data_IF_157113342150
#
_entry.id   IF_157113342150
#
_cell.length_a   1.000
_cell.length_b   1.000
_cell.length_c   1.000
_cell.angle_alpha   90.00
_cell.angle_beta   90.00
_cell.angle_gamma   90.00
#
_symmetry.space_group_name_H-M   'P 1'
#
loop_
_entity.id
_entity.type
_entity.pdbx_description
1 polymer ?
#
# COMPACT_ATOMS: atom_id res chain seq x y z
N UNK A 1 -10.62 7.75 16.49
CA UNK A 1 -9.51 7.05 15.95
C UNK A 1 -9.93 5.89 14.92
N UNK A 2 -11.03 5.29 15.78
CA UNK A 2 -11.76 4.42 14.45
C UNK A 2 -11.63 5.29 12.87
N UNK A 3 -12.52 6.46 13.45
CA UNK A 3 -13.40 6.89 11.95
C UNK A 3 -12.30 7.22 11.10
N UNK A 4 -10.81 8.16 11.20
CA UNK A 4 -9.88 8.16 10.29
C UNK A 4 -9.05 6.76 9.18
N UNK A 5 -9.24 5.65 10.28
CA UNK A 5 -8.93 4.49 9.43
C UNK A 5 -9.82 3.97 8.75
N UNK A 6 -10.93 4.04 9.23
CA UNK A 6 -12.13 3.63 8.41
C UNK A 6 -12.56 4.41 7.65
N UNK A 7 -12.27 5.86 7.56
CA UNK A 7 -12.10 6.64 5.90
C UNK A 7 -11.25 6.09 5.06
N UNK A 8 -9.87 5.91 5.82
CA UNK A 8 -8.64 5.35 5.07
C UNK A 8 -9.28 4.17 4.19
N UNK A 9 -9.46 3.55 4.53
CA UNK A 9 -10.04 1.53 4.24
C UNK A 9 -11.06 1.73 3.19
N UNK A 10 -12.32 3.18 3.68
CA UNK A 10 -13.32 3.11 2.72
C UNK A 10 -12.30 3.86 1.53
N UNK A 11 -11.90 4.66 1.18
CA UNK A 11 -10.88 5.01 0.00
C UNK A 11 -9.82 3.86 -0.37
N UNK A 12 -9.15 3.03 0.14
CA UNK A 12 -8.54 2.29 -0.41
C UNK A 12 -8.83 0.59 -1.09
N UNK A 13 -10.05 0.35 -0.26
CA UNK A 13 -11.12 -0.29 -1.27
C UNK A 13 -11.82 -0.09 -2.34
N UNK A 14 -12.24 1.29 -2.54
CA UNK A 14 -12.36 1.73 -3.57
C UNK A 14 -11.42 1.93 -5.24
N UNK A 15 -9.88 2.30 -4.61
CA UNK A 15 -8.79 2.49 -5.05
C UNK A 15 -8.82 0.85 -5.78
N UNK A 16 -8.83 0.13 -4.88
CA UNK A 16 -7.94 -1.56 -5.27
C UNK A 16 -9.54 -1.79 -6.17
N UNK A 17 -10.11 -1.73 -5.60
CA UNK A 17 -11.70 -2.26 -6.67
C UNK A 17 -11.66 -1.98 -7.95
N UNK A 18 -11.15 -0.21 -8.15
CA UNK A 18 -10.84 0.02 -9.52
C UNK A 18 -9.80 -0.35 -10.04
N UNK A 19 -8.73 -1.11 -9.86
CA UNK A 19 -7.38 -1.70 -10.03
C UNK A 19 -7.95 -2.99 -10.28
N UNK A 20 -8.54 -3.50 -9.59
CA UNK A 20 -8.84 -5.04 -9.78
C UNK A 20 -10.04 -4.96 -11.13
N UNK A 21 -10.65 -4.03 -11.12
CA UNK A 21 -11.33 -3.72 -12.60
C UNK A 21 -10.56 -3.85 -13.67
N UNK A 22 -9.21 -3.03 -13.55
CA UNK A 22 -8.57 -2.30 -14.69
C UNK A 22 -7.65 -3.25 -15.19
N UNK A 23 -6.98 -4.57 -14.32
CA UNK A 23 -6.06 -5.22 -14.69
C UNK A 23 -6.39 -6.51 -15.99
N UNK A 24 -7.89 -6.73 -15.68
CA UNK A 24 -8.56 -7.81 -16.92
C UNK A 24 -8.43 -7.27 -18.70
N UNK A 25 -8.52 -5.47 -18.45
CA UNK A 25 -8.61 -4.83 -19.39
C UNK A 25 -7.02 -4.41 -20.05
N UNK A 26 -6.02 -4.25 -19.15
CA UNK A 26 -5.07 -3.88 -19.54
C UNK A 26 -4.34 -5.26 -19.67
N UNK A 27 -4.90 -6.57 -19.55
CA UNK A 27 -3.76 -7.41 -20.10
C UNK A 27 -4.48 -8.07 -21.17
N UNK A 28 -5.85 -7.83 -21.44
CA UNK A 28 -6.07 -7.56 -22.99
C UNK A 28 -6.17 -6.41 -23.82
N UNK A 29 -5.60 -5.50 -23.48
CA UNK A 29 -4.66 -4.55 -24.55
C UNK A 29 -3.08 -4.87 -24.64
N UNK A 30 -2.37 -5.37 -23.47
CA UNK A 30 -1.19 -6.07 -23.75
C UNK A 30 -1.07 -7.47 -24.83
N UNK A 31 -1.83 -7.83 -24.74
CA UNK A 31 -2.24 -9.20 -25.76
C UNK A 31 -2.04 -8.87 -27.30
N UNK A 32 -2.95 -7.73 -27.12
CA UNK A 32 -3.70 -7.61 -28.79
C UNK A 32 -2.43 -6.01 -29.06
N UNK A 33 -1.51 -5.90 -28.05
CA UNK A 33 -0.20 -5.37 -28.87
C UNK A 33 0.86 -6.32 -28.94
N UNK A 34 1.02 -7.12 -28.39
CA UNK A 34 1.77 -8.26 -28.50
C UNK A 34 1.27 -9.19 -29.96
N UNK A 35 0.70 -9.44 -29.93
CA UNK A 35 -0.26 -10.23 -30.97
C UNK A 35 0.03 -10.42 -32.33
N UNK A 36 0.72 -8.82 -32.64
CA UNK A 36 1.10 -8.61 -34.39
C UNK A 36 2.42 -8.92 -34.74
N UNK A 37 3.60 -9.20 -33.60
CA UNK A 37 4.75 -9.32 -33.07
C UNK A 37 4.90 -10.88 -32.82
N UNK A 38 3.90 -11.37 -33.14
CA UNK A 38 3.91 -13.56 -32.87
C UNK A 38 4.19 -13.57 -31.45
N UNK A 39 4.12 -12.39 -30.52
CA UNK A 39 4.30 -12.76 -28.83
C UNK A 39 3.65 -12.61 -27.71
N UNK A 40 2.02 -12.74 -28.41
CA UNK A 40 1.21 -12.77 -27.59
C UNK A 40 0.89 -14.27 -26.59
N UNK A 41 1.67 -15.29 -27.22
CA UNK A 41 2.11 -16.73 -26.31
C UNK A 41 3.28 -16.47 -26.28
N UNK A 42 3.98 -15.96 -26.24
CA UNK A 42 5.82 -16.02 -25.57
C UNK A 42 5.71 -15.91 -24.14
N UNK A 43 7.16 -16.35 -23.54
CA UNK A 43 7.60 -15.82 -22.30
C UNK A 43 7.45 -14.47 -21.98
N UNK A 44 7.73 -13.39 -23.17
CA UNK A 44 7.45 -11.58 -23.06
C UNK A 44 6.27 -11.23 -22.61
N UNK A 45 5.13 -12.03 -22.93
CA UNK A 45 3.77 -11.90 -22.93
C UNK A 45 3.71 -12.09 -21.07
N UNK A 46 4.13 -13.66 -20.47
CA UNK A 46 4.14 -13.55 -18.64
C UNK A 46 4.80 -12.55 -18.50
N UNK A 47 5.85 -12.15 -18.78
CA UNK A 47 6.63 -10.82 -18.10
C UNK A 47 6.14 -10.20 -17.68
N UNK A 48 5.28 -9.45 -18.98
CA UNK A 48 4.73 -8.13 -18.81
C UNK A 48 3.67 -7.90 -18.25
N UNK A 49 2.64 -9.19 -18.17
CA UNK A 49 1.52 -9.74 -17.44
C UNK A 49 1.81 -9.32 -15.93
N UNK A 50 3.27 -10.17 -15.34
CA UNK A 50 3.18 -10.21 -14.17
C UNK A 50 3.75 -8.87 -13.94
N UNK A 51 4.49 -8.21 -14.64
CA UNK A 51 5.19 -6.57 -14.15
C UNK A 51 3.83 -5.80 -14.22
N UNK A 52 2.44 -6.36 -14.61
CA UNK A 52 1.39 -5.28 -14.81
C UNK A 52 0.41 -5.59 -13.87
N UNK A 53 0.76 -6.83 -13.02
CA UNK A 53 0.38 -7.11 -11.75
C UNK A 53 1.04 -6.35 -10.18
N UNK A 54 2.31 -6.67 -10.61
CA UNK A 54 3.28 -6.10 -9.54
C UNK A 54 3.06 -4.22 -9.58
N UNK A 55 2.84 -3.89 -10.56
CA UNK A 55 3.09 -1.94 -10.85
C UNK A 55 1.30 -2.17 -10.18
N UNK A 56 0.08 -2.56 -10.61
CA UNK A 56 -1.03 -2.26 -9.66
C UNK A 56 -0.85 -2.09 -7.73
N UNK A 57 0.36 -3.68 -7.52
CA UNK A 57 0.45 -3.42 -6.18
C UNK A 57 1.33 -2.72 -5.32
N UNK A 58 2.43 -2.46 -6.67
CA UNK A 58 3.32 -0.91 -5.83
C UNK A 58 2.55 0.07 -5.90
N UNK A 59 1.80 0.23 -6.72
CA UNK A 59 1.11 1.67 -6.73
C UNK A 59 -0.26 1.83 -5.57
N UNK A 60 -0.66 0.25 -5.38
CA UNK A 60 -1.65 0.12 -4.93
C UNK A 60 -1.15 0.29 -2.95
N UNK A 61 0.63 -0.21 -2.80
CA UNK A 61 0.85 0.06 -1.42
C UNK A 61 1.28 1.38 -0.79
N UNK A 62 1.85 1.87 -2.25
CA UNK A 62 2.17 3.26 -1.75
C UNK A 62 1.03 4.29 -1.11
N UNK A 63 -0.64 4.07 -1.88
CA UNK A 63 -1.52 4.61 -1.64
C UNK A 63 -1.83 4.41 -0.06
N UNK A 64 -2.21 2.91 0.06
CA UNK A 64 -2.16 2.60 1.87
C UNK A 64 -0.98 2.98 2.43
N UNK A 65 0.31 3.26 2.54
CA UNK A 65 0.93 3.87 2.88
C UNK A 65 0.62 5.33 3.34
N UNK A 66 0.60 6.33 2.50
CA UNK A 66 -0.19 7.50 2.25
C UNK A 66 -1.41 7.83 3.44
N UNK A 67 -2.30 6.87 3.06
CA UNK A 67 -3.59 6.87 3.85
C UNK A 67 -3.89 6.49 5.08
N UNK A 68 -2.65 5.17 5.58
CA UNK A 68 -2.30 5.26 6.98
C UNK A 68 -1.38 6.19 7.66
N UNK A 69 -0.71 6.80 7.10
CA UNK A 69 0.38 7.60 7.35
C UNK A 69 -0.50 8.99 8.15
N UNK A 70 -1.55 9.34 6.72
CA UNK A 70 -2.18 10.58 6.96
C UNK A 70 -3.04 10.06 8.48
N UNK A 71 -3.40 9.04 8.18
CA UNK A 71 -4.71 8.76 9.74
C UNK A 71 -3.81 8.48 10.78
N UNK A 72 -2.68 7.80 10.87
CA UNK A 72 -1.84 7.83 12.62
C UNK A 72 -1.07 9.53 12.60
N UNK A 73 -0.59 10.00 12.22
CA UNK A 73 -0.46 11.42 11.73
C UNK A 73 -1.57 12.65 12.36
N UNK A 74 -2.85 12.31 11.92
CA UNK A 74 -3.75 13.39 13.02
C UNK A 74 -4.40 12.76 14.03
N UNK A 75 -3.83 11.26 14.22
CA UNK A 75 -4.33 11.11 15.39
C UNK A 75 -4.29 11.34 16.86
N UNK A 76 -4.44 12.62 17.08
CA UNK A 76 -4.21 13.02 18.24
C UNK A 76 -4.00 12.08 19.84
N UNK A 77 -4.53 11.22 19.90
CA UNK A 77 -4.50 10.42 20.64
C UNK A 77 -4.32 8.97 20.51
N UNK A 78 -3.24 9.21 19.57
CA UNK A 78 -2.77 7.54 18.94
C UNK A 78 -1.57 6.91 19.82
N UNK A 79 -1.74 5.87 20.20
CA UNK A 79 -0.82 5.61 20.70
C UNK A 79 0.38 4.09 20.16
N UNK A 80 1.37 4.09 20.65
CA UNK A 80 2.21 3.03 19.37
C UNK A 80 1.80 1.34 19.30
N UNK A 81 0.71 0.84 20.02
CA UNK A 81 -0.10 -0.71 19.81
C UNK A 81 -0.48 0.21 19.20
N UNK A 82 -1.74 1.03 19.01
CA UNK A 82 -2.83 1.21 18.09
C UNK A 82 -1.97 1.41 16.71
N UNK A 83 -0.86 2.65 16.09
CA UNK A 83 -0.42 2.55 14.98
C UNK A 83 0.20 1.09 14.47
N UNK A 84 0.57 0.28 15.12
CA UNK A 84 0.82 -1.57 15.25
C UNK A 84 -0.20 -2.31 14.46
N UNK A 85 -1.54 -2.01 15.38
CA UNK A 85 -2.64 -2.34 14.68
C UNK A 85 -2.72 -2.08 13.26
N UNK A 86 -2.78 -0.50 13.15
CA UNK A 86 -2.84 -0.04 11.81
C UNK A 86 -2.27 -0.58 10.59
N UNK A 87 -1.26 -0.92 11.21
CA UNK A 87 0.03 -1.37 9.94
C UNK A 87 -0.58 -2.77 9.64
N UNK A 88 -0.62 -3.58 10.99
CA UNK A 88 -1.15 -5.16 10.72
C UNK A 88 -2.53 -5.19 9.92
N UNK A 89 -3.44 -3.87 9.68
CA UNK A 89 -4.39 -4.21 8.90
C UNK A 89 -4.47 -4.33 7.22
N UNK A 90 -2.90 -3.64 6.96
CA UNK A 90 -2.48 -3.54 5.65
C UNK A 90 -2.51 -4.85 4.66
N UNK A 91 -2.40 -5.71 5.27
CA UNK A 91 -2.73 -7.40 4.64
C UNK A 91 -3.95 -7.49 3.99
N UNK A 92 -4.81 -6.84 4.81
CA UNK A 92 -6.28 -7.27 4.52
C UNK A 92 -6.83 -6.35 3.17
N UNK A 93 -6.01 -4.99 2.76
CA UNK A 93 -6.07 -4.52 1.80
C UNK A 93 -5.55 -4.87 0.36
N UNK A 94 -4.58 -5.67 0.47
CA UNK A 94 -3.89 -6.64 -0.39
C UNK A 94 -4.50 -7.41 -1.35
N UNK A 95 -5.14 -8.31 -0.23
CA UNK A 95 -6.06 -9.40 -0.90
C UNK A 95 -7.13 -9.46 -2.08
N UNK A 96 -7.44 -8.62 -1.91
CA UNK A 96 -8.36 -8.35 -3.90
C UNK A 96 -7.78 -8.62 -4.76
N UNK A 97 -6.50 -7.18 -4.80
CA UNK A 97 -5.50 -7.75 -5.96
C UNK A 97 -4.83 -9.07 -6.15
N UNK A 98 -3.96 -9.34 -4.93
CA UNK A 98 -3.39 -10.89 -5.08
C UNK A 98 -4.35 -11.82 -5.60
N UNK A 99 -5.49 -12.04 -5.57
CA UNK A 99 -6.63 -12.88 -5.78
C UNK A 99 -7.08 -12.46 -7.30
N UNK A 100 -6.73 -11.13 -7.76
CA UNK A 100 -7.15 -11.15 -9.03
C UNK A 100 -5.97 -11.38 -10.08
N UNK A 101 -5.00 -11.03 -9.12
CA UNK A 101 -3.36 -11.33 -10.17
C UNK A 101 -3.59 -12.70 -9.90
N UNK A 102 -3.78 -13.56 -9.45
CA UNK A 102 -3.24 -14.76 -9.16
C UNK A 102 -4.33 -15.06 -10.04
N UNK A 103 -5.36 -15.19 -10.16
CA UNK A 103 -6.55 -15.83 -10.93
C UNK A 103 -6.04 -15.06 -12.68
N UNK A 104 -5.83 -13.77 -13.04
CA UNK A 104 -5.11 -13.46 -13.86
C UNK A 104 -4.05 -14.04 -14.63
N UNK A 105 -2.90 -14.36 -14.21
CA UNK A 105 -1.87 -14.76 -14.02
C UNK A 105 -1.80 -16.19 -14.44
N UNK A 106 -2.62 -17.03 -13.63
CA UNK A 106 -2.94 -18.33 -13.76
C UNK A 106 -3.44 -18.83 -14.88
N UNK A 107 -4.73 -17.94 -15.21
CA UNK A 107 -5.00 -17.97 -16.84
C UNK A 107 -3.99 -17.07 -18.21
N UNK A 108 -3.14 -16.50 -18.11
CA UNK A 108 -2.28 -16.13 -18.82
C UNK A 108 -1.21 -16.99 -18.83
N UNK A 109 -0.67 -17.52 -18.11
CA UNK A 109 0.17 -18.93 -17.81
C UNK A 109 -0.66 -20.17 -18.92
N UNK A 110 -1.83 -20.58 -18.83
CA UNK A 110 -2.70 -21.41 -19.47
C UNK A 110 -2.49 -21.13 -20.76
N UNK A 111 -2.65 -19.75 -21.35
CA UNK A 111 -3.03 -19.48 -22.75
C UNK A 111 -1.75 -19.17 -23.40
N UNK A 112 -0.72 -19.14 -22.75
CA UNK A 112 0.81 -19.20 -23.41
C UNK A 112 1.20 -20.38 -23.80
N UNK A 113 0.76 -21.69 -23.05
CA UNK A 113 1.08 -22.96 -23.13
C UNK A 113 2.28 -23.36 -22.19
N UNK A 114 2.42 -22.92 -21.38
CA UNK A 114 3.00 -23.03 -19.61
C UNK A 114 2.19 -22.75 -18.90
N UNK A 115 1.35 -23.89 -18.49
CA UNK A 115 1.00 -23.32 -16.63
C UNK A 115 1.79 -24.30 -15.68
N UNK A 116 3.11 -25.20 -16.10
CA UNK A 116 3.58 -25.39 -15.08
C UNK A 116 4.28 -23.72 -14.54
N UNK A 117 4.05 -22.60 -15.17
CA UNK A 117 4.58 -21.39 -14.42
C UNK A 117 4.35 -20.49 -14.32
N UNK A 118 2.78 -20.90 -13.41
CA UNK A 118 1.59 -20.05 -12.73
C UNK A 118 1.99 -20.14 -11.72
N UNK A 119 2.91 -20.96 -10.53
CA UNK A 119 3.01 -21.05 -8.90
C UNK A 119 4.29 -20.01 -9.06
N UNK A 120 5.14 -20.58 -10.32
CA UNK A 120 6.34 -19.00 -9.96
C UNK A 120 5.83 -17.63 -10.20
N UNK A 121 4.60 -17.43 -11.01
CA UNK A 121 4.72 -16.18 -11.19
C UNK A 121 3.87 -15.48 -9.91
N UNK A 122 2.91 -16.74 -9.77
CA UNK A 122 2.06 -15.83 -8.47
C UNK A 122 3.26 -15.79 -6.81
N UNK A 123 3.88 -16.81 -6.65
CA UNK A 123 5.15 -16.67 -5.66
C UNK A 123 5.70 -15.16 -6.16
N UNK A 124 6.31 -14.70 -7.04
CA UNK A 124 6.95 -13.40 -7.12
C UNK A 124 5.68 -12.44 -6.79
N UNK A 125 4.70 -12.24 -7.35
CA UNK A 125 3.84 -10.94 -6.72
C UNK A 125 3.89 -11.44 -5.47
N UNK A 126 3.63 -12.15 -4.60
CA UNK A 126 3.52 -12.73 -3.27
C UNK A 126 4.52 -12.00 -2.59
N UNK A 127 5.73 -12.19 -2.86
CA UNK A 127 6.83 -11.38 -2.39
C UNK A 127 6.72 -9.65 -2.73
N UNK A 128 6.34 -9.48 -3.32
CA UNK A 128 5.83 -8.42 -3.88
C UNK A 128 4.76 -7.85 -2.78
N UNK A 129 3.36 -8.54 -2.31
CA UNK A 129 2.97 -7.76 -1.61
C UNK A 129 3.70 -8.35 0.13
N UNK A 130 4.07 -9.13 0.30
CA UNK A 130 5.05 -8.87 1.57
C UNK A 130 6.03 -7.57 1.55
N UNK A 131 6.85 -6.89 0.32
CA UNK A 131 7.59 -5.90 0.11
C UNK A 131 6.57 -4.73 1.02
N UNK A 132 5.51 -4.96 -0.16
CA UNK A 132 5.18 -3.69 0.22
C UNK A 132 3.78 -3.22 1.70
N UNK A 133 3.30 -4.38 2.15
CA UNK A 133 2.96 -4.50 3.82
C UNK A 133 4.27 -4.18 4.52
N UNK A 134 5.38 -4.58 4.71
CA UNK A 134 6.49 -4.00 5.23
C UNK A 134 6.75 -2.59 4.88
N UNK A 135 6.79 -2.04 4.01
CA UNK A 135 6.85 -0.96 3.83
C UNK A 135 5.90 0.03 4.34
N UNK A 136 4.80 -0.38 4.13
CA UNK A 136 3.21 0.29 4.88
C UNK A 136 3.38 0.53 6.53
N UNK A 137 4.34 -0.45 6.99
CA UNK A 137 4.19 -0.60 8.42
C UNK A 137 5.43 0.27 8.78
N UNK A 138 6.16 0.58 7.84
CA UNK A 138 7.74 1.44 8.47
C UNK A 138 7.22 2.51 8.15
N UNK A 139 6.35 2.74 7.64
CA UNK A 139 5.73 4.29 6.73
C UNK A 139 4.84 5.04 8.05
N UNK A 140 3.97 3.80 8.63
CA UNK A 140 3.00 3.96 10.10
C UNK A 140 3.80 4.46 10.77
N UNK A 141 5.13 3.78 11.36
CA UNK A 141 5.62 3.94 12.62
C UNK A 141 6.28 5.24 12.65
N UNK A 142 7.38 5.25 11.41
CA UNK A 142 7.63 6.57 11.00
C UNK A 142 6.67 7.64 11.32
N UNK A 143 5.70 7.95 10.85
CA UNK A 143 4.13 8.86 11.01
C UNK A 143 4.08 9.20 12.55
N UNK A 144 3.82 7.89 12.90
CA UNK A 144 3.94 7.99 14.56
C UNK A 144 5.12 8.67 15.60
N UNK A 145 6.07 8.46 15.04
CA UNK A 145 7.58 8.93 15.77
C UNK A 145 7.42 10.41 15.80
N UNK A 146 7.36 10.47 13.97
CA UNK A 146 6.99 12.25 13.87
C UNK A 146 6.14 12.95 15.03
N UNK A 147 5.47 12.44 14.88
CA UNK A 147 3.83 13.00 15.57
C UNK A 147 4.34 13.13 16.78
N UNK A 148 4.66 12.19 17.44
CA UNK A 148 5.16 11.84 18.89
C UNK A 148 6.43 13.28 19.35
N UNK A 149 7.37 13.18 18.74
CA UNK A 149 8.54 14.18 18.84
C UNK A 149 7.86 15.44 18.52
N UNK A 150 7.00 15.79 17.98
CA UNK A 150 6.76 17.20 17.39
C UNK A 150 5.51 17.17 18.87
N UNK A 151 4.86 16.54 19.65
CA UNK A 151 3.83 17.00 20.44
C UNK A 151 5.02 17.30 21.95
N UNK A 152 5.64 16.47 21.95
CA UNK A 152 7.00 16.74 22.95
C UNK A 152 7.76 18.02 23.17
N UNK A 153 7.61 18.02 21.25
CA UNK A 153 8.51 20.10 21.31
C UNK A 153 7.40 21.04 21.67
N UNK A 154 6.46 20.97 21.11
CA UNK A 154 5.31 21.81 21.75
C UNK A 154 5.43 21.91 23.21
N UNK A 155 4.87 20.42 23.58
CA UNK A 155 4.70 20.50 25.17
C UNK A 155 6.33 21.46 26.07
N UNK A 156 7.17 21.21 25.72
CA UNK A 156 8.37 21.81 26.02
C UNK A 156 8.84 23.32 25.86
N UNK A 157 8.17 23.69 24.67
CA UNK A 157 7.94 25.16 24.26
C UNK A 157 7.07 26.01 25.03
N UNK A 158 6.00 25.24 25.55
CA UNK A 158 4.73 25.92 26.31
C UNK A 158 4.91 25.57 27.71
N UNK A 159 5.65 25.08 28.12
CA UNK A 159 6.06 24.89 29.53
C UNK A 159 7.49 26.16 29.71
N UNK A 160 8.27 26.00 28.85
CA UNK A 160 9.24 27.37 28.87
C UNK A 160 8.71 28.76 28.65
N UNK A 161 7.68 28.91 27.81
CA UNK A 161 7.23 30.17 27.89
C UNK A 161 6.42 30.64 28.48
N UNK A 162 6.00 29.40 29.45
CA UNK A 162 4.86 30.01 31.21
C UNK A 162 5.79 30.27 31.74
N UNK A 163 7.08 29.06 32.27
CA UNK A 163 8.13 29.61 32.73
C UNK A 163 8.79 31.10 32.70
N UNK A 164 9.20 31.28 31.89
CA UNK A 164 9.42 32.46 31.10
C UNK A 164 8.72 34.33 31.36
N UNK A 165 7.43 33.27 31.62
CA UNK A 165 6.45 34.67 32.09
C UNK A 165 6.37 35.08 33.37
N UNK A 166 6.38 33.76 34.34
CA UNK A 166 6.92 33.85 35.73
C UNK A 166 7.89 34.38 36.47
N UNK A 167 8.56 34.72 35.51
CA UNK A 167 10.35 34.98 35.74
C UNK A 167 10.33 36.37 35.23
N UNK A 168 9.53 36.97 34.64
CA UNK A 168 10.28 38.56 34.11
C UNK A 168 9.39 39.45 35.27
N UNK A 169 10.19 40.43 35.77
CA UNK A 169 10.15 41.48 36.83
C UNK A 169 9.05 42.03 36.33
N UNK A 170 7.88 42.74 36.79
CA UNK A 170 7.08 43.32 36.67
C UNK A 170 7.50 45.09 36.18
N UNK A 171 6.95 45.40 35.48
CA UNK A 171 7.78 47.00 35.27
C UNK A 171 7.55 47.79 36.85
#
# INVERSE_FOLDING_TARGET
MSDLVALANRKLTLAAEERVRAIPAELKAMKAELAPKGLAKSGAALKRGQALCVRHIKEHGEAVATEYKWAVGQALTASQSWANEVAAGAAAQFEPLLTAARLHLTKLAAFTGRPDLSDRLVSEIESEVRVAEERVKLAVQAAFAERSRGLLRSLLATAGGLLGRLTRPGP
#
